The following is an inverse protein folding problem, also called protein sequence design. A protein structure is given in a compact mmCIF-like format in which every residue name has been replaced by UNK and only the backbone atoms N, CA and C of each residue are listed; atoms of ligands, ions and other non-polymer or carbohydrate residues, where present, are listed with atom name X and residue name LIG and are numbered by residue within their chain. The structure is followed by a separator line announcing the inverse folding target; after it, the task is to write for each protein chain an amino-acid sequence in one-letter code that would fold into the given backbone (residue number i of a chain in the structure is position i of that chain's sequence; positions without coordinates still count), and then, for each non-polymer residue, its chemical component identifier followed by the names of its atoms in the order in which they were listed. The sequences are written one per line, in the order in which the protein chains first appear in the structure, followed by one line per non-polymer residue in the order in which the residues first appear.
data_IF_729781697503
#
_entry.id   IF_729781697503
#
_cell.length_a   1.000
_cell.length_b   1.000
_cell.length_c   1.000
_cell.angle_alpha   90.00
_cell.angle_beta   90.00
_cell.angle_gamma   90.00
#
_symmetry.space_group_name_H-M   'P 1'
#
loop_
_entity.id
_entity.type
_entity.pdbx_description
1 polymer ?
#
# COMPACT_ATOMS: atom_id res chain seq x y z
N UNK A 1 -2.22 20.72 -6.16
CA UNK A 1 -1.43 19.89 -5.18
C UNK A 1 -0.54 19.09 -5.54
N UNK A 2 0.31 18.72 -5.09
CA UNK A 2 1.23 17.69 -6.07
C UNK A 2 0.82 16.63 -5.59
N UNK A 3 0.77 15.25 -6.54
CA UNK A 3 0.51 13.88 -5.99
C UNK A 3 1.54 13.19 -7.18
N UNK A 4 1.99 11.62 -6.53
CA UNK A 4 2.89 11.16 -7.33
C UNK A 4 1.98 10.10 -7.94
N UNK A 5 2.38 10.19 -9.57
CA UNK A 5 1.67 9.27 -10.13
C UNK A 5 2.76 7.73 -10.86
N UNK A 6 2.52 6.99 -11.40
CA UNK A 6 2.75 5.67 -11.93
C UNK A 6 2.09 5.95 -13.44
N UNK A 7 3.36 6.10 -13.98
CA UNK A 7 2.86 5.80 -15.51
C UNK A 7 4.04 5.15 -16.41
N UNK A 8 3.87 4.35 -17.35
CA UNK A 8 4.46 3.54 -17.98
C UNK A 8 6.04 3.23 -17.36
N UNK A 9 5.91 2.67 -16.03
CA UNK A 9 7.33 2.15 -15.36
C UNK A 9 7.81 3.27 -14.98
N UNK A 10 7.59 4.61 -14.69
CA UNK A 10 8.16 5.54 -14.30
C UNK A 10 6.95 6.51 -12.79
N UNK A 11 7.56 6.81 -12.04
CA UNK A 11 7.07 7.51 -10.96
C UNK A 11 7.34 9.34 -11.70
N UNK A 12 6.52 10.02 -11.54
CA UNK A 12 5.97 11.27 -11.88
C UNK A 12 5.61 12.12 -11.22
N UNK A 13 5.35 13.14 -10.71
CA UNK A 13 5.30 14.58 -9.89
C UNK A 13 3.85 15.09 -10.81
N UNK A 14 3.00 15.47 -10.16
CA UNK A 14 2.01 16.25 -11.02
C UNK A 14 1.06 17.08 -10.03
N UNK A 15 0.72 18.29 -10.59
CA UNK A 15 0.10 18.84 -9.92
C UNK A 15 -1.78 18.88 -10.60
N UNK A 16 -2.11 18.23 -9.28
CA UNK A 16 -3.70 17.92 -9.28
C UNK A 16 -4.61 18.95 -8.24
N UNK A 17 -6.13 19.11 -8.75
CA UNK A 17 -6.58 19.75 -7.96
C UNK A 17 -6.95 18.97 -6.49
N UNK A 18 -6.62 19.43 -5.35
CA UNK A 18 -7.00 18.81 -3.82
C UNK A 18 -8.49 18.62 -4.39
N UNK A 19 -8.86 17.42 -3.60
CA UNK A 19 -10.11 16.67 -3.34
C UNK A 19 -10.73 17.48 -1.99
N UNK A 20 -11.82 17.03 -1.93
CA UNK A 20 -13.52 17.19 -1.09
C UNK A 20 -13.60 16.57 0.08
N UNK A 21 -13.28 17.13 0.98
CA UNK A 21 -14.17 15.69 2.19
C UNK A 21 -15.72 15.52 1.83
N UNK A 22 -15.88 14.09 1.88
CA UNK A 22 -16.71 14.10 1.47
C UNK A 22 -17.94 13.16 3.55
N UNK A 23 -18.67 12.83 2.59
CA UNK A 23 -19.69 11.85 4.25
C UNK A 23 -18.70 10.81 4.85
N UNK A 24 -18.74 10.73 6.08
CA UNK A 24 -17.94 9.38 6.53
C UNK A 24 -16.42 9.31 6.18
N UNK A 25 -15.72 10.73 5.78
CA UNK A 25 -14.29 10.75 5.31
C UNK A 25 -13.54 11.86 5.96
N UNK A 26 -12.03 11.90 6.28
CA UNK A 26 -11.73 13.05 6.65
C UNK A 26 -11.09 13.46 5.56
N UNK A 27 -10.27 14.91 5.42
CA UNK A 27 -9.16 15.31 4.52
C UNK A 27 -8.17 15.88 5.69
N UNK A 28 -6.88 14.87 4.85
CA UNK A 28 -5.72 15.11 5.43
C UNK A 28 -4.88 15.96 4.86
N UNK A 29 -4.34 16.83 5.76
CA UNK A 29 -2.40 17.63 4.78
C UNK A 29 -1.75 16.36 5.33
N UNK A 30 -1.06 16.18 4.48
CA UNK A 30 0.16 14.45 4.55
C UNK A 30 1.35 15.28 5.14
N UNK A 31 2.14 15.03 6.07
CA UNK A 31 3.20 15.68 6.53
C UNK A 31 4.58 14.46 6.37
N UNK A 32 3.91 13.29 5.94
CA UNK A 32 4.85 12.33 6.01
C UNK A 32 4.11 11.26 5.27
N UNK A 33 4.50 10.53 4.00
CA UNK A 33 4.27 9.02 3.58
C UNK A 33 5.45 7.54 3.20
N UNK A 34 5.15 6.72 3.35
CA UNK A 34 5.79 5.69 3.17
C UNK A 34 6.16 4.95 1.74
N UNK A 35 7.37 4.64 1.42
CA UNK A 35 7.45 4.30 0.51
C UNK A 35 7.55 2.80 0.42
N UNK A 36 6.46 2.00 0.48
CA UNK A 36 7.03 0.31 0.75
C UNK A 36 7.46 -0.10 -1.01
N UNK A 37 9.18 -0.38 -0.49
CA UNK A 37 10.00 -0.36 -2.16
C UNK A 37 9.35 -1.96 -2.15
N UNK A 38 9.02 -3.34 -1.76
CA UNK A 38 8.83 -4.51 -2.64
C UNK A 38 7.52 -4.02 -3.14
N UNK A 39 6.49 -3.87 -2.78
CA UNK A 39 5.01 -3.56 -2.93
C UNK A 39 5.06 -2.10 -4.72
N UNK A 40 5.49 -1.26 -4.16
CA UNK A 40 5.50 -0.25 -4.98
C UNK A 40 6.41 -0.43 -6.18
N UNK A 41 7.73 -1.04 -6.04
CA UNK A 41 8.69 -0.98 -7.04
C UNK A 41 7.98 -2.14 -8.16
N UNK A 42 7.06 -3.24 -7.26
CA UNK A 42 6.32 -4.31 -8.53
C UNK A 42 5.36 -3.83 -9.17
N UNK A 43 4.42 -2.30 -8.51
CA UNK A 43 3.47 -1.83 -9.47
C UNK A 43 4.22 -0.88 -10.72
N UNK A 44 5.51 -0.24 -10.38
CA UNK A 44 5.99 0.50 -11.28
C UNK A 44 6.77 -0.65 -12.44
N UNK A 45 7.45 -1.84 -12.15
CA UNK A 45 7.26 -2.61 -12.96
C UNK A 45 6.57 -3.42 -14.07
N UNK A 46 5.45 -3.45 -13.09
CA UNK A 46 3.72 -3.75 -13.66
C UNK A 46 3.34 -2.93 -14.43
N UNK A 47 3.48 -1.24 -14.54
CA UNK A 47 2.83 -0.41 -15.12
C UNK A 47 3.77 -0.42 -16.31
N UNK A 48 5.32 -1.15 -16.41
CA UNK A 48 6.11 -0.84 -17.55
C UNK A 48 6.06 -1.73 -18.16
N UNK A 49 5.38 -3.07 -18.09
CA UNK A 49 5.29 -4.17 -18.98
C UNK A 49 4.59 -3.91 -20.42
N UNK A 50 5.06 -5.04 -21.87
CA UNK A 50 4.06 -4.59 -22.84
C UNK A 50 2.81 -4.85 -22.81
N UNK A 51 1.64 -4.63 -23.37
CA UNK A 51 0.44 -4.37 -23.34
C UNK A 51 0.17 -6.06 -23.13
N UNK A 52 0.54 -7.03 -24.05
CA UNK A 52 0.37 -8.29 -24.31
C UNK A 52 0.95 -9.32 -22.97
N UNK A 53 1.90 -9.18 -22.37
CA UNK A 53 2.18 -9.70 -21.14
C UNK A 53 1.45 -9.11 -19.80
N UNK A 54 0.83 -8.23 -19.98
CA UNK A 54 -0.04 -7.39 -18.98
C UNK A 54 -1.60 -8.71 -19.08
N UNK A 55 -1.88 -8.69 -20.34
CA UNK A 55 -3.26 -9.29 -20.86
C UNK A 55 -2.92 -11.10 -20.40
N UNK A 56 -1.85 -11.69 -20.40
CA UNK A 56 -1.37 -12.14 -19.69
C UNK A 56 -1.67 -12.69 -18.23
N UNK A 57 -1.49 -11.58 -17.42
CA UNK A 57 -1.05 -11.78 -16.14
C UNK A 57 -2.31 -11.48 -15.12
N UNK A 58 -3.53 -10.25 -16.26
CA UNK A 58 -4.65 -10.05 -15.67
C UNK A 58 -6.16 -10.56 -16.85
N UNK A 59 -6.04 -11.59 -16.19
CA UNK A 59 -7.46 -12.39 -17.79
C UNK A 59 -8.58 -11.53 -17.12
N UNK A 60 -9.23 -11.31 -15.88
CA UNK A 60 -10.02 -10.56 -15.75
C UNK A 60 -10.35 -9.09 -16.69
N UNK A 61 -9.07 -8.48 -16.56
CA UNK A 61 -9.19 -7.35 -17.36
C UNK A 61 -8.99 -7.16 -18.84
N UNK A 62 -8.80 -8.45 -19.39
CA UNK A 62 -9.25 -9.02 -20.79
C UNK A 62 -10.55 -8.91 -21.05
N UNK A 63 -11.20 -9.79 -20.25
CA UNK A 63 -12.60 -9.99 -20.89
C UNK A 63 -13.28 -8.64 -20.34
N UNK A 64 -13.26 -7.80 -19.52
CA UNK A 64 -13.32 -6.44 -19.51
C UNK A 64 -13.21 -5.72 -20.86
N UNK A 65 -11.89 -5.54 -21.48
CA UNK A 65 -12.04 -5.02 -22.46
C UNK A 65 -12.65 -5.53 -23.87
N UNK A 66 -12.30 -6.91 -24.03
CA UNK A 66 -13.04 -7.63 -24.79
C UNK A 66 -14.95 -7.36 -24.73
N UNK A 67 -15.48 -7.44 -23.44
CA UNK A 67 -16.65 -7.03 -23.40
C UNK A 67 -16.94 -5.53 -23.97
N UNK A 68 -16.23 -4.32 -23.92
CA UNK A 68 -16.41 -3.05 -24.33
C UNK A 68 -15.86 -2.81 -25.69
N UNK A 69 -14.99 -3.99 -26.28
CA UNK A 69 -14.82 -3.86 -27.55
C UNK A 69 -15.66 -4.06 -28.25
N UNK A 70 -16.63 -5.11 -28.10
CA UNK A 70 -18.01 -5.69 -27.98
C UNK A 70 -19.38 -4.84 -28.19
N UNK A 71 -19.44 -4.05 -27.20
CA UNK A 71 -20.11 -3.10 -26.91
C UNK A 71 -20.26 -1.50 -27.16
N UNK A 72 -19.02 -1.36 -27.33
CA UNK A 72 -18.67 -0.26 -28.05
C UNK A 72 -17.90 0.60 -29.32
N UNK A 73 -17.67 -0.71 -29.79
CA UNK A 73 -16.20 -0.94 -30.63
C UNK A 73 -15.26 -0.72 -30.61
N UNK A 74 -14.02 -1.49 -31.41
CA UNK A 74 -12.48 -1.49 -31.55
C UNK A 74 -11.93 -0.59 -31.11
N UNK A 75 -12.32 0.57 -32.14
CA UNK A 75 -11.33 1.86 -31.99
C UNK A 75 -11.83 2.95 -30.96
N UNK A 76 -13.20 2.85 -30.38
CA UNK A 76 -12.98 3.43 -29.06
C UNK A 76 -12.42 2.86 -27.66
N UNK A 77 -12.68 1.48 -27.82
CA UNK A 77 -11.91 0.33 -26.87
C UNK A 77 -10.35 1.00 -26.63
N UNK A 78 -10.05 0.41 -27.77
CA UNK A 78 -8.57 1.07 -27.99
C UNK A 78 -7.93 2.72 -27.21
N UNK A 79 -8.60 3.64 -28.05
CA UNK A 79 -8.53 4.92 -27.59
C UNK A 79 -9.32 4.94 -25.61
N UNK A 80 -10.08 4.17 -25.13
CA UNK A 80 -9.86 4.20 -23.86
C UNK A 80 -8.97 3.54 -22.89
N UNK A 81 -8.57 2.62 -23.48
CA UNK A 81 -6.99 1.65 -23.06
C UNK A 81 -5.89 2.40 -23.01
N UNK A 82 -5.57 3.05 -24.47
CA UNK A 82 -4.41 4.09 -24.17
C UNK A 82 -4.68 5.49 -23.44
N UNK A 83 -5.65 5.75 -23.19
CA UNK A 83 -5.96 6.67 -22.35
C UNK A 83 -5.98 6.61 -20.40
N UNK A 84 -6.51 5.39 -20.42
CA UNK A 84 -5.98 4.92 -19.08
C UNK A 84 -4.59 4.45 -18.77
N UNK A 85 -3.85 4.03 -19.75
CA UNK A 85 -2.45 3.67 -19.86
C UNK A 85 -1.77 5.44 -19.67
N UNK A 86 -2.26 6.22 -20.16
CA UNK A 86 -1.59 7.69 -20.49
C UNK A 86 -1.56 8.26 -19.08
N UNK A 87 -3.26 8.60 -18.57
CA UNK A 87 -3.37 8.86 -17.31
C UNK A 87 -2.50 9.04 -16.19
N UNK A 88 -1.66 7.98 -16.08
CA UNK A 88 -1.37 7.19 -15.06
C UNK A 88 -2.00 7.13 -13.38
N UNK A 89 -1.64 6.26 -12.79
CA UNK A 89 -2.00 5.89 -11.62
C UNK A 89 -1.59 6.21 -10.30
N UNK A 90 -2.96 6.94 -9.57
CA UNK A 90 -2.08 6.85 -7.91
C UNK A 90 -1.28 5.73 -7.28
N UNK A 91 -0.38 6.22 -7.07
CA UNK A 91 0.33 5.39 -5.98
C UNK A 91 0.47 5.86 -4.18
N UNK A 92 0.85 4.94 -3.39
CA UNK A 92 1.38 4.81 -2.10
C UNK A 92 -0.30 4.44 -1.27
N UNK A 93 0.05 3.93 -0.21
CA UNK A 93 -1.10 3.39 0.67
C UNK A 93 -0.78 3.77 2.41
N UNK A 94 0.15 4.62 2.77
CA UNK A 94 0.66 4.58 4.16
C UNK A 94 1.11 5.86 4.26
N UNK A 95 0.66 6.97 4.99
CA UNK A 95 0.35 8.04 5.03
C UNK A 95 0.39 8.89 6.48
N UNK A 96 0.78 9.82 7.02
CA UNK A 96 0.75 10.57 8.38
C UNK A 96 0.32 12.02 8.33
N UNK A 97 -0.18 12.29 9.08
CA UNK A 97 -0.43 13.97 8.42
C UNK A 97 -1.89 14.33 9.88
N UNK A 98 -2.19 16.03 9.51
CA UNK A 98 -3.10 16.68 10.32
C UNK A 98 -4.08 17.05 9.57
N UNK A 99 -5.25 16.56 10.40
CA UNK A 99 -6.86 16.87 9.89
C UNK A 99 -7.12 18.06 9.58
N UNK A 100 -7.27 18.36 8.03
CA UNK A 100 -8.01 19.72 8.02
C UNK A 100 -9.07 19.78 7.26
N UNK A 101 -9.89 18.78 7.32
CA UNK A 101 -11.32 19.40 7.78
C UNK A 101 -12.30 17.72 7.98
N UNK A 102 -13.45 17.58 8.59
CA UNK A 102 -13.83 16.03 8.75
C UNK A 102 -15.64 16.09 8.16
N UNK A 103 -15.42 14.93 7.40
CA UNK A 103 -16.93 14.97 7.42
C UNK A 103 -17.95 14.64 7.89
N UNK A 104 -19.72 14.68 7.48
CA UNK A 104 -20.68 14.18 8.51
C UNK A 104 -20.52 12.45 8.47
N UNK A 105 -20.75 12.44 10.07
CA UNK A 105 -20.86 10.90 10.68
C UNK A 105 -19.64 10.51 11.20
N UNK A 106 -18.93 11.83 11.25
CA UNK A 106 -17.43 10.95 12.25
C UNK A 106 -17.10 12.05 13.35
N UNK A 107 -17.49 11.60 14.07
CA UNK A 107 -17.97 12.10 16.03
C UNK A 107 -16.41 12.54 16.56
N UNK A 108 -15.46 11.20 16.64
CA UNK A 108 -14.10 11.23 17.48
C UNK A 108 -13.58 11.58 16.55
N UNK A 109 -12.65 12.36 15.26
CA UNK A 109 -11.70 12.82 14.83
C UNK A 109 -11.84 14.46 14.72
N UNK A 110 -11.04 15.58 15.02
CA UNK A 110 -11.55 16.49 14.70
C UNK A 110 -10.31 17.36 13.78
N UNK A 111 -10.43 18.66 13.42
CA UNK A 111 -9.96 19.27 12.68
C UNK A 111 -8.90 19.50 13.61
N UNK A 112 -7.47 19.81 13.22
CA UNK A 112 -6.25 19.83 13.80
C UNK A 112 -5.71 18.39 14.50
N UNK A 113 -6.44 17.25 14.85
CA UNK A 113 -5.97 16.39 15.18
C UNK A 113 -4.84 15.59 13.81
N UNK A 114 -3.83 14.79 14.58
CA UNK A 114 -2.79 14.23 14.10
C UNK A 114 -2.63 12.40 13.87
N UNK A 115 -2.89 11.98 12.84
CA UNK A 115 -3.63 11.47 11.83
C UNK A 115 -2.78 10.55 11.16
N UNK A 116 -2.81 8.94 11.38
CA UNK A 116 -1.70 8.08 10.44
C UNK A 116 -2.89 7.63 9.24
N UNK A 117 -2.86 6.95 8.12
CA UNK A 117 -3.75 7.08 7.40
C UNK A 117 -3.29 5.54 6.39
N UNK A 118 -4.34 4.71 6.24
CA UNK A 118 -4.16 3.64 5.28
C UNK A 118 -4.77 3.26 4.21
N UNK A 119 -4.78 2.50 2.90
CA UNK A 119 -5.69 2.15 1.91
C UNK A 119 -4.72 2.28 0.45
N UNK A 120 -4.57 1.77 -0.07
CA UNK A 120 -4.23 1.85 -1.53
C UNK A 120 -5.38 2.87 -2.35
N UNK A 121 -6.53 2.90 -1.62
CA UNK A 121 -7.27 3.50 -2.52
C UNK A 121 -7.33 5.04 -2.52
N UNK A 122 -6.91 5.37 -1.02
CA UNK A 122 -6.86 6.48 -0.59
C UNK A 122 -5.69 7.05 0.04
N UNK A 123 -5.19 6.73 0.60
CA UNK A 123 -3.67 6.84 1.68
C UNK A 123 -2.47 7.60 0.26
N UNK A 124 -2.22 7.96 -0.90
CA UNK A 124 -1.83 7.98 -1.93
C UNK A 124 -0.48 9.15 -0.75
N UNK A 125 0.90 8.74 -1.87
CA UNK A 125 1.40 10.13 -1.99
C UNK A 125 0.83 10.90 -2.63
N UNK A 126 0.42 12.12 -2.11
CA UNK A 126 -0.10 13.41 -2.19
C UNK A 126 0.28 14.11 -0.88
N UNK A 127 0.30 15.73 -1.49
CA UNK A 127 -0.34 16.54 -0.11
C UNK A 127 -1.19 16.55 0.51
N UNK A 128 -2.39 16.60 -0.10
CA UNK A 128 -3.53 16.28 0.63
C UNK A 128 -4.30 14.95 0.23
N UNK A 129 -4.83 13.79 1.07
CA UNK A 129 -6.03 13.03 0.82
C UNK A 129 -6.85 13.18 1.33
N UNK A 130 -7.80 12.64 1.02
CA UNK A 130 -9.52 12.04 1.73
C UNK A 130 -9.16 10.54 1.97
N UNK A 131 -9.73 10.17 3.35
CA UNK A 131 -9.81 9.51 3.74
C UNK A 131 -10.89 8.34 4.81
N UNK A 132 -11.68 7.66 4.29
CA UNK A 132 -12.75 7.17 5.12
C UNK A 132 -12.07 6.89 7.11
N UNK A 133 -13.36 7.15 7.60
CA UNK A 133 -13.08 6.91 9.27
C UNK A 133 -12.24 5.80 9.46
N UNK A 134 -12.36 4.20 8.87
CA UNK A 134 -11.76 3.23 9.71
C UNK A 134 -10.63 3.12 9.12
N UNK A 135 -10.30 3.31 7.67
CA UNK A 135 -8.68 3.83 7.57
C UNK A 135 -7.97 5.05 8.42
N UNK A 136 -8.37 5.49 9.16
CA UNK A 136 -7.48 6.54 9.84
C UNK A 136 -7.40 6.48 11.36
N UNK A 137 -6.10 6.45 11.35
CA UNK A 137 -6.04 6.34 13.42
C UNK A 137 -5.27 7.60 14.15
N UNK A 138 -5.63 8.24 14.69
CA UNK A 138 -5.05 9.42 15.72
C UNK A 138 -3.82 8.48 16.68
N UNK A 139 -2.88 9.69 15.89
CA UNK A 139 -1.14 9.27 16.39
C UNK A 139 -0.95 9.45 18.09
N UNK A 140 -0.55 8.49 18.62
CA UNK A 140 -0.37 9.27 19.97
C UNK A 140 0.61 10.73 20.38
N UNK A 141 0.23 11.59 21.34
CA UNK A 141 0.71 12.69 21.53
C UNK A 141 2.63 12.92 21.20
N UNK A 142 3.17 11.82 21.33
CA UNK A 142 5.03 11.87 21.53
C UNK A 142 5.24 11.33 20.36
N UNK A 143 4.55 10.68 18.97
CA UNK A 143 5.16 10.29 18.08
C UNK A 143 5.19 10.77 16.79
N UNK A 144 5.86 11.05 16.48
CA UNK A 144 6.64 11.42 15.09
C UNK A 144 5.76 11.10 14.27
N UNK A 145 5.70 12.01 12.82
CA UNK A 145 4.97 11.75 11.73
C UNK A 145 5.20 11.17 10.83
N UNK A 146 6.86 11.13 10.62
CA UNK A 146 7.83 10.36 10.04
C UNK A 146 7.81 8.53 10.59
N UNK A 147 7.60 8.56 11.89
CA UNK A 147 7.44 7.31 12.42
C UNK A 147 6.09 6.74 11.93
N UNK A 148 4.63 7.50 12.28
CA UNK A 148 3.64 7.62 12.18
C UNK A 148 3.11 6.77 10.56
N UNK A 149 4.02 7.27 9.58
CA UNK A 149 3.50 7.33 8.31
C UNK A 149 4.06 5.64 8.10
N UNK A 150 4.22 4.53 8.33
CA UNK A 150 4.80 3.91 8.44
C UNK A 150 3.58 2.99 8.78
N UNK A 151 2.49 3.45 9.07
CA UNK A 151 1.37 2.62 9.56
C UNK A 151 0.84 1.51 9.29
N UNK A 152 0.68 1.31 7.86
CA UNK A 152 -0.04 0.03 7.09
C UNK A 152 0.80 -0.91 7.00
N UNK A 153 2.45 -0.66 7.25
CA UNK A 153 3.11 -1.82 7.24
C UNK A 153 3.64 -2.35 8.59
N UNK A 154 2.82 -1.91 9.68
CA UNK A 154 3.36 -1.83 10.98
C UNK A 154 1.94 -3.25 10.77
N UNK A 155 0.99 -2.67 10.93
CA UNK A 155 -0.08 -3.20 11.01
C UNK A 155 -0.19 -4.58 10.08
N UNK A 156 0.38 -4.31 8.76
CA UNK A 156 0.35 -6.00 7.71
C UNK A 156 1.09 -6.95 9.00
N UNK A 157 2.32 -6.58 9.30
CA UNK A 157 3.13 -7.17 10.14
C UNK A 157 2.28 -8.05 11.65
N UNK A 158 1.84 -6.98 11.74
CA UNK A 158 0.84 -7.30 13.48
C UNK A 158 -0.40 -8.13 13.15
N UNK A 159 -0.90 -8.59 12.08
CA UNK A 159 -1.45 -9.17 11.52
C UNK A 159 -0.88 -10.71 10.93
N UNK A 160 -0.23 -10.76 10.18
CA UNK A 160 0.65 -11.95 10.34
C UNK A 160 0.84 -12.36 11.41
N UNK A 161 1.43 -11.82 12.71
CA UNK A 161 2.09 -12.43 13.90
C UNK A 161 0.31 -12.78 14.70
N UNK A 162 -0.43 -11.69 14.04
CA UNK A 162 -1.82 -12.15 14.94
C UNK A 162 -2.70 -13.86 15.07
N UNK A 163 -2.48 -13.83 13.29
CA UNK A 163 -2.49 -15.21 12.61
C UNK A 163 -2.31 -16.54 13.16
N UNK A 164 -0.98 -16.28 13.33
CA UNK A 164 0.01 -17.43 14.11
C UNK A 164 -0.08 -17.52 15.49
N UNK A 165 -1.30 -16.66 16.13
CA UNK A 165 -1.68 -17.01 17.57
C UNK A 165 -0.65 -17.46 18.61
N UNK A 166 0.73 -16.40 18.49
CA UNK A 166 1.71 -16.95 19.63
C UNK A 166 1.20 -16.79 20.78
N UNK A 167 2.03 -17.73 21.86
CA UNK A 167 2.20 -17.64 23.17
C UNK A 167 3.70 -17.36 23.81
N UNK A 168 3.74 -17.24 24.95
CA UNK A 168 5.20 -16.50 25.69
C UNK A 168 5.71 -17.76 25.71
N UNK A 169 7.02 -17.48 25.48
CA UNK A 169 7.93 -18.23 25.16
C UNK A 169 8.31 -19.42 24.08
N UNK A 170 6.96 -19.42 22.99
CA UNK A 170 7.33 -19.95 21.84
C UNK A 170 8.59 -19.62 21.06
N UNK A 171 8.90 -20.41 19.68
CA UNK A 171 9.79 -19.82 19.01
C UNK A 171 9.16 -20.30 17.43
N UNK A 172 9.99 -18.99 17.15
CA UNK A 172 9.60 -18.41 15.47
C UNK A 172 10.47 -18.19 14.49
N UNK A 173 10.15 -18.94 13.89
CA UNK A 173 10.86 -18.33 12.59
C UNK A 173 10.92 -16.97 11.53
N UNK A 174 11.22 -16.38 11.31
CA UNK A 174 10.82 -15.55 10.15
C UNK A 174 11.70 -15.15 8.99
N UNK A 175 10.96 -16.31 7.61
CA UNK A 175 11.58 -16.10 6.86
C UNK A 175 11.42 -15.00 5.90
N UNK A 176 12.92 -13.98 5.34
CA UNK A 176 12.45 -13.04 4.84
C UNK A 176 12.62 -11.66 5.47
N UNK A 177 14.00 -10.69 5.70
CA UNK A 177 14.23 -9.92 6.75
C UNK A 177 13.96 -8.48 5.78
N UNK A 178 13.05 -8.64 4.52
CA UNK A 178 12.71 -7.11 4.07
C UNK A 178 11.84 -5.94 5.39
N UNK A 179 11.25 -5.25 4.91
CA UNK A 179 10.58 -4.16 5.80
C UNK A 179 9.86 -5.16 6.86
N UNK A 180 8.74 -5.88 6.44
CA UNK A 180 7.39 -6.83 6.96
C UNK A 180 8.14 -7.76 7.73
N UNK A 181 9.34 -8.44 7.81
CA UNK A 181 10.00 -9.12 8.22
C UNK A 181 10.96 -9.00 9.34
N UNK A 182 11.87 -7.45 8.94
CA UNK A 182 12.00 -6.65 10.19
C UNK A 182 10.67 -6.21 11.12
N UNK A 183 9.69 -5.73 11.05
CA UNK A 183 8.73 -5.36 11.80
C UNK A 183 7.95 -6.84 12.73
N UNK A 184 8.28 -8.11 11.71
CA UNK A 184 7.43 -9.10 12.35
C UNK A 184 8.21 -9.84 13.65
N UNK A 185 9.88 -9.95 13.29
CA UNK A 185 10.81 -10.05 14.28
C UNK A 185 10.51 -9.38 15.46
N UNK A 186 10.52 -8.05 15.57
CA UNK A 186 10.30 -7.19 16.47
C UNK A 186 9.20 -6.99 17.27
N UNK A 187 7.90 -7.55 16.39
CA UNK A 187 6.55 -7.83 17.06
C UNK A 187 6.08 -8.94 17.78
N UNK A 188 7.22 -10.18 17.21
CA UNK A 188 7.11 -11.46 17.99
C UNK A 188 7.88 -11.52 19.32
N UNK A 189 9.12 -10.28 19.32
CA UNK A 189 9.94 -10.29 19.97
C UNK A 189 9.10 -9.74 21.47
N UNK A 190 8.34 -8.69 21.17
CA UNK A 190 7.33 -7.44 22.17
C UNK A 190 6.56 -8.41 22.66
N UNK A 191 6.27 -9.88 21.86
CA UNK A 191 5.01 -10.75 22.03
C UNK A 191 5.47 -11.59 23.33
N UNK A 192 7.05 -11.93 23.68
CA UNK A 192 7.68 -12.48 24.11
C UNK A 192 8.43 -13.86 23.40
N UNK A 193 8.21 -14.17 22.15
CA UNK A 193 8.51 -15.18 21.69
C UNK A 193 9.76 -15.15 21.57
N UNK A 194 10.80 -16.42 21.58
CA UNK A 194 12.10 -16.37 20.60
C UNK A 194 12.34 -16.34 19.27
N UNK A 195 12.69 -16.06 18.67
CA UNK A 195 12.77 -15.81 17.26
C UNK A 195 14.16 -15.69 16.43
N UNK A 196 13.93 -16.61 15.36
CA UNK A 196 15.21 -17.08 14.33
C UNK A 196 14.77 -15.57 13.22
N UNK A 197 15.53 -15.47 12.81
CA UNK A 197 15.49 -14.91 11.28
C UNK A 197 16.38 -15.29 10.05
N UNK A 198 15.81 -15.47 9.01
CA UNK A 198 16.48 -16.01 7.90
C UNK A 198 16.47 -15.02 7.09
N UNK A 199 17.84 -14.75 6.25
CA UNK A 199 17.30 -13.79 4.64
C UNK A 199 18.41 -14.35 4.18
N UNK A 200 18.90 -13.92 2.60
CA UNK A 200 19.88 -13.80 1.77
C UNK A 200 20.81 -12.91 2.01
N UNK A 201 20.29 -11.93 2.21
CA UNK A 201 20.88 -10.45 2.84
C UNK A 201 21.53 -10.74 4.06
N UNK A 202 22.76 -10.78 4.46
CA UNK A 202 23.46 -10.50 5.44
C UNK A 202 23.53 -9.14 5.94
N UNK A 203 23.51 -8.30 5.89
CA UNK A 203 22.97 -6.77 5.88
C UNK A 203 22.14 -6.94 6.98
N UNK A 204 20.45 -7.39 6.48
CA UNK A 204 18.97 -7.02 6.77
C UNK A 204 19.39 -8.29 8.09
N UNK A 205 20.40 -9.38 7.96
CA UNK A 205 20.30 -10.25 9.71
C UNK A 205 20.81 -8.94 10.39
N UNK A 206 22.13 -8.76 10.11
CA UNK A 206 22.42 -7.70 11.20
C UNK A 206 22.27 -6.67 11.59
N UNK A 207 21.20 -5.45 10.13
CA UNK A 207 20.05 -5.17 10.84
C UNK A 207 19.09 -5.62 11.89
N UNK A 208 18.50 -6.55 11.89
CA UNK A 208 17.86 -7.21 12.70
C UNK A 208 17.99 -7.69 13.68
N UNK A 209 19.50 -8.11 14.01
CA UNK A 209 20.46 -8.48 15.08
C UNK A 209 20.77 -6.82 15.91
N UNK A 210 20.87 -6.11 15.59
CA UNK A 210 21.16 -4.80 16.42
C UNK A 210 19.77 -4.47 16.87
N UNK A 211 18.79 -4.55 16.48
CA UNK A 211 17.28 -4.24 16.64
C UNK A 211 16.75 -5.67 17.88
N UNK A 212 17.31 -6.37 18.16
CA UNK A 212 17.74 -7.24 19.36
C UNK A 212 17.18 -8.59 18.81
N UNK A 213 17.11 -9.37 17.59
CA UNK A 213 16.86 -10.39 16.77
C UNK A 213 17.79 -11.30 17.64
N UNK A 214 17.57 -12.56 18.30
CA UNK A 214 19.13 -13.02 18.94
C UNK A 214 19.59 -14.16 18.17
N UNK A 215 18.86 -14.74 16.93
CA UNK A 215 19.16 -15.33 16.14
C UNK A 215 19.13 -15.15 14.47
N UNK A 216 20.58 -14.90 13.94
CA UNK A 216 20.05 -15.02 12.20
C UNK A 216 20.48 -15.95 11.10
N UNK A 217 20.10 -16.28 10.36
CA UNK A 217 20.83 -17.46 9.96
C UNK A 217 20.79 -17.28 8.13
N UNK A 218 22.08 -17.38 7.32
CA UNK A 218 21.89 -17.21 6.12
C UNK A 218 22.19 -18.30 5.38
N UNK A 219 21.15 -18.71 4.42
CA UNK A 219 20.87 -19.84 3.82
C UNK A 219 22.66 -20.56 2.92
N UNK A 220 23.20 -19.81 2.75
CA UNK A 220 24.86 -20.37 2.04
C UNK A 220 25.82 -20.61 3.32
N UNK A 221 25.41 -20.41 4.63
CA UNK A 221 26.30 -20.69 5.62
C UNK A 221 26.38 -22.06 5.82
N UNK A 222 25.15 -22.89 6.12
CA UNK A 222 24.52 -24.12 6.86
C UNK A 222 23.57 -24.41 5.96
N UNK A 223 22.89 -25.66 6.08
CA UNK A 223 21.54 -25.48 5.88
C UNK A 223 20.22 -25.31 6.34
N UNK A 224 19.74 -24.73 6.68
CA UNK A 224 18.90 -23.27 7.39
C UNK A 224 18.11 -24.06 8.37
N UNK A 225 17.34 -25.55 7.74
CA UNK A 225 16.80 -26.21 8.47
C UNK A 225 17.49 -26.62 9.44
N UNK A 226 18.75 -27.52 9.58
CA UNK A 226 19.33 -27.85 10.47
C UNK A 226 19.94 -26.51 11.31
N UNK A 227 20.03 -25.93 10.86
CA UNK A 227 20.21 -24.26 12.02
C UNK A 227 19.11 -24.83 13.25
N UNK A 228 17.68 -24.61 12.50
CA UNK A 228 16.82 -24.24 13.63
C UNK A 228 16.69 -25.36 14.25
N UNK A 229 17.00 -26.51 13.55
CA UNK A 229 16.54 -27.91 14.31
C UNK A 229 17.45 -27.76 15.61
N UNK A 230 18.80 -27.48 15.50
CA UNK A 230 19.62 -27.20 16.30
C UNK A 230 19.17 -25.88 17.21
N UNK A 231 19.36 -25.07 16.85
CA UNK A 231 18.85 -23.64 18.03
C UNK A 231 17.63 -23.93 19.08
N UNK A 232 16.71 -24.93 18.29
CA UNK A 232 15.34 -26.07 18.65
C UNK A 232 15.58 -26.84 19.84
N UNK A 233 16.82 -27.18 19.82
CA UNK A 233 16.86 -28.69 20.37
C UNK A 233 16.72 -29.53 19.88
N UNK A 234 16.59 -29.85 18.41
CA UNK A 234 16.06 -30.46 17.53
C UNK A 234 14.60 -30.78 17.61
N UNK A 235 13.91 -30.04 18.07
CA UNK A 235 12.13 -29.96 17.96
C UNK A 235 11.60 -29.84 16.82
N UNK A 236 12.32 -28.33 16.33
CA UNK A 236 11.91 -27.34 15.45
C UNK A 236 11.26 -26.46 16.17
N UNK A 237 10.70 -25.16 14.86
CA UNK A 237 10.03 -23.73 16.05
C UNK A 237 8.22 -24.23 16.24
N UNK A 238 8.12 -23.38 17.05
CA UNK A 238 6.50 -23.27 16.87
C UNK A 238 6.24 -23.30 15.80
N UNK A 239 5.92 -21.89 15.07
CA UNK A 239 5.49 -21.71 13.75
C UNK A 239 6.44 -20.89 12.99
N UNK A 240 6.13 -20.47 11.92
CA UNK A 240 6.80 -19.64 11.05
C UNK A 240 6.29 -18.80 9.99
N UNK A 241 6.89 -17.56 10.07
CA UNK A 241 6.22 -16.73 9.59
C UNK A 241 7.42 -16.19 8.17
N UNK A 242 6.34 -16.07 7.04
CA UNK A 242 7.14 -16.22 5.62
C UNK A 242 6.48 -14.52 5.70
N UNK A 243 7.70 -13.85 5.16
CA UNK A 243 7.29 -12.20 4.60
C UNK A 243 8.42 -11.74 3.54
N UNK A 244 8.63 -13.14 2.95
CA UNK A 244 9.73 -13.07 1.58
C UNK A 244 8.69 -13.08 0.53
N UNK A 245 9.18 -12.42 -0.46
CA UNK A 245 8.64 -12.59 -1.90
C UNK A 245 9.11 -13.37 -2.61
N UNK A 246 8.79 -14.61 -3.68
CA UNK A 246 9.45 -15.15 -4.33
C UNK A 246 8.56 -15.99 -5.24
N UNK A 247 8.85 -15.83 -6.56
CA UNK A 247 8.62 -17.04 -7.27
C UNK A 247 8.67 -18.31 -7.22
N UNK A 248 9.22 -19.12 -6.74
CA UNK A 248 9.50 -20.42 -5.87
C UNK A 248 8.36 -20.78 -5.18
N UNK A 249 8.03 -21.96 -5.03
CA UNK A 249 7.12 -22.28 -3.79
C UNK A 249 8.09 -23.22 -3.03
N UNK A 250 9.67 -23.36 -3.59
CA UNK A 250 10.40 -24.17 -2.38
C UNK A 250 10.23 -23.47 -0.93
N UNK A 251 10.24 -22.13 -0.42
CA UNK A 251 10.28 -21.48 0.43
C UNK A 251 9.35 -21.99 1.43
N UNK A 252 7.73 -22.23 1.01
CA UNK A 252 6.83 -23.13 1.61
C UNK A 252 7.33 -24.64 2.35
N UNK A 253 7.66 -25.31 1.51
CA UNK A 253 8.48 -26.50 1.64
C UNK A 253 9.57 -26.35 3.17
N UNK A 254 10.46 -25.80 3.02
CA UNK A 254 11.57 -25.31 3.75
C UNK A 254 10.56 -25.21 5.26
N UNK A 255 9.44 -23.83 5.25
CA UNK A 255 9.32 -23.58 6.47
C UNK A 255 8.07 -24.68 6.60
N UNK A 256 7.68 -25.71 6.23
CA UNK A 256 7.13 -26.99 6.53
C UNK A 256 7.83 -27.80 7.11
N UNK A 257 9.36 -27.61 6.90
CA UNK A 257 10.26 -28.50 7.20
C UNK A 257 10.73 -28.28 8.72
N UNK A 258 11.31 -26.53 8.81
CA UNK A 258 11.59 -26.20 10.02
C UNK A 258 10.52 -26.24 11.25
N UNK A 259 9.29 -26.28 11.08
CA UNK A 259 8.05 -26.29 11.98
C UNK A 259 8.65 -27.69 13.07
N UNK A 260 8.05 -27.38 13.90
CA UNK A 260 8.30 -28.96 15.17
C UNK A 260 6.60 -29.99 14.55
N UNK A 261 5.92 -30.48 14.83
CA UNK A 261 5.02 -31.17 14.72
C UNK A 261 3.96 -30.58 15.86
N UNK A 262 2.63 -30.35 14.80
CA UNK A 262 1.71 -29.39 15.35
C UNK A 262 1.88 -28.12 15.45
N UNK A 263 2.66 -27.41 14.60
CA UNK A 263 3.63 -26.05 14.31
C UNK A 263 2.44 -25.37 13.34
N UNK A 264 2.73 -24.25 13.13
CA UNK A 264 2.08 -23.50 12.22
C UNK A 264 2.49 -22.37 10.84
N UNK A 265 2.94 -22.54 10.00
CA UNK A 265 3.38 -21.81 9.01
C UNK A 265 1.93 -20.87 9.04
N UNK A 266 2.49 -19.25 8.57
CA UNK A 266 1.68 -17.87 8.07
C UNK A 266 2.18 -17.44 7.06
N UNK A 267 1.57 -17.18 5.81
CA UNK A 267 2.07 -16.53 4.59
C UNK A 267 1.48 -15.17 4.47
N UNK A 268 2.59 -14.37 5.07
CA UNK A 268 2.30 -12.76 4.87
C UNK A 268 2.95 -12.17 3.50
N UNK A 269 4.30 -12.60 3.08
CA UNK A 269 4.54 -12.44 1.66
C UNK A 269 4.02 -12.96 0.60
N UNK A 270 4.79 -12.74 -0.96
CA UNK A 270 4.08 -12.84 -1.57
C UNK A 270 4.55 -14.52 -2.56
N UNK A 271 4.18 -15.76 -2.51
CA UNK A 271 4.86 -16.74 -3.01
C UNK A 271 4.12 -17.59 -3.48
N UNK A 272 4.62 -18.18 -4.71
CA UNK A 272 3.74 -19.50 -5.14
C UNK A 272 3.44 -21.00 -4.26
N UNK A 273 1.95 -21.09 -4.56
CA UNK A 273 1.10 -22.01 -3.61
C UNK A 273 0.92 -23.53 -3.99
N UNK A 274 1.88 -24.14 -4.72
CA UNK A 274 2.07 -25.52 -4.93
C UNK A 274 2.22 -26.00 -3.94
N UNK A 275 1.03 -26.40 -3.07
CA UNK A 275 1.49 -27.08 -1.50
C UNK A 275 1.50 -28.52 -2.15
N UNK A 276 3.02 -29.10 -1.36
CA UNK A 276 2.98 -30.34 -1.14
C UNK A 276 2.49 -31.30 0.09
N UNK A 277 1.10 -32.33 -0.28
CA UNK A 277 0.81 -32.79 1.23
C UNK A 277 1.91 -33.52 2.24
N UNK A 278 2.70 -34.31 1.64
CA UNK A 278 3.42 -34.79 2.25
C UNK A 278 4.50 -33.67 3.40
N UNK A 279 4.39 -32.62 2.59
CA UNK A 279 5.66 -31.79 3.67
C UNK A 279 5.44 -31.72 5.13
N UNK A 280 3.40 -31.23 5.07
CA UNK A 280 2.74 -30.76 6.53
C UNK A 280 1.86 -32.07 6.98
N UNK A 281 1.82 -33.21 6.30
CA UNK A 281 0.61 -34.27 6.74
C UNK A 281 1.49 -35.11 7.83
N UNK A 282 2.35 -35.39 7.57
CA UNK A 282 3.36 -36.15 8.57
C UNK A 282 3.52 -35.35 10.05
N UNK A 283 3.75 -33.80 10.09
CA UNK A 283 3.73 -33.15 11.30
C UNK A 283 2.58 -32.86 11.66
N UNK A 284 1.55 -32.19 10.97
CA UNK A 284 -0.20 -32.19 11.02
C UNK A 284 0.05 -30.95 11.54
N UNK A 285 0.97 -30.08 10.55
CA UNK A 285 0.96 -28.64 10.51
C UNK A 285 -0.25 -27.84 9.87
N UNK A 286 -0.39 -26.56 10.80
CA UNK A 286 -1.75 -25.84 10.25
C UNK A 286 -0.89 -24.93 9.12
N UNK A 287 -1.62 -24.64 8.18
CA UNK A 287 -1.39 -23.10 7.20
C UNK A 287 -2.24 -22.07 6.77
N UNK A 288 -1.64 -21.03 7.36
CA UNK A 288 -2.47 -20.04 7.49
C UNK A 288 -2.36 -19.02 6.26
N UNK A 289 -3.13 -18.02 5.52
CA UNK A 289 -2.77 -16.85 4.88
C UNK A 289 -3.24 -16.01 5.96
N UNK A 290 -2.60 -14.72 5.48
CA UNK A 290 -2.28 -13.05 5.95
C UNK A 290 -2.87 -12.71 5.49
N UNK A 291 -4.24 -11.93 5.62
CA UNK A 291 -4.86 -10.56 4.48
C UNK A 291 -4.42 -9.28 5.05
N UNK A 292 -3.43 -9.14 4.48
CA UNK A 292 -3.25 -7.39 4.70
C UNK A 292 -2.96 -7.14 5.88
N UNK A 293 -3.73 -6.01 6.03
CA UNK A 293 -3.72 -5.38 7.92
C UNK A 293 -4.86 -5.63 8.57
N UNK A 294 -5.52 -7.37 8.27
CA UNK A 294 -6.50 -7.92 8.52
C UNK A 294 -8.12 -7.38 8.65
N UNK A 295 -9.00 -7.86 9.39
CA UNK A 295 -10.35 -8.09 9.48
C UNK A 295 -10.96 -6.40 8.81
N UNK A 296 -11.67 -6.12 7.82
CA UNK A 296 -12.28 -5.29 7.37
C UNK A 296 -11.79 -4.89 5.74
N UNK A 297 -10.24 -5.64 5.99
CA UNK A 297 -10.48 -5.36 4.54
C UNK A 297 -11.00 -6.02 3.49
N UNK A 298 -10.97 -5.52 2.08
CA UNK A 298 -12.13 -5.93 1.13
C UNK A 298 -13.49 -6.02 1.33
N UNK A 299 -14.13 -5.15 2.68
CA UNK A 299 -15.42 -5.32 3.20
C UNK A 299 -15.63 -3.33 3.01
N UNK A 300 -16.64 -3.52 1.70
CA UNK A 300 -16.48 -1.89 1.67
C UNK A 300 -17.77 -1.28 2.41
N UNK A 301 -18.49 -2.13 3.18
CA UNK A 301 -19.26 -1.48 4.54
C UNK A 301 -18.30 -0.84 5.68
N UNK A 302 -17.34 -1.72 6.14
CA UNK A 302 -16.23 -1.31 6.94
C UNK A 302 -15.01 -0.25 6.18
N UNK A 303 -14.40 -0.55 5.30
CA UNK A 303 -13.92 0.31 4.67
C UNK A 303 -14.34 1.68 4.32
N UNK A 304 -15.26 1.80 3.73
CA UNK A 304 -15.74 2.88 2.77
C UNK A 304 -16.93 3.45 3.44
N UNK A 305 -17.48 2.72 4.25
CA UNK A 305 -19.01 3.17 4.73
C UNK A 305 -18.96 3.92 6.30
N UNK A 306 -17.45 3.39 7.07
CA UNK A 306 -16.94 3.31 8.44
C UNK A 306 -17.74 2.63 9.01
N UNK A 307 -18.42 1.52 8.98
CA UNK A 307 -19.15 0.40 9.84
C UNK A 307 -18.00 -0.65 10.65
N UNK A 308 -17.95 -0.13 11.85
CA UNK A 308 -16.85 -0.98 12.63
C UNK A 308 -17.64 -2.45 13.16
N UNK A 309 -17.21 -3.67 13.41
CA UNK A 309 -17.41 -4.69 13.72
C UNK A 309 -18.00 -4.76 15.16
N UNK A 310 -18.79 -4.96 15.68
CA UNK A 310 -18.42 -5.31 17.13
C UNK A 310 -17.46 -5.94 18.42
N UNK A 311 -16.92 -5.38 18.38
CA UNK A 311 -15.45 -5.69 19.45
C UNK A 311 -15.27 -6.74 20.13
N UNK A 312 -16.72 -7.37 20.63
CA UNK A 312 -16.75 -8.81 20.69
C UNK A 312 -16.88 -10.37 19.64
N UNK A 313 -16.64 -9.64 18.68
CA UNK A 313 -16.83 -10.96 17.64
C UNK A 313 -15.57 -10.68 16.68
N UNK A 314 -15.37 -9.39 16.67
CA UNK A 314 -13.69 -9.34 15.81
C UNK A 314 -13.14 -8.39 16.96
N UNK A 315 -12.40 -8.71 17.07
CA UNK A 315 -11.58 -7.81 18.44
C UNK A 315 -10.32 -7.05 17.79
N UNK A 316 -9.61 -7.70 16.50
CA UNK A 316 -8.68 -7.04 16.05
C UNK A 316 -8.55 -6.67 14.39
N UNK A 317 -9.46 -5.18 13.98
CA UNK A 317 -9.51 -4.75 12.54
C UNK A 317 -8.16 -4.08 11.87
N UNK A 318 -8.23 -3.92 11.01
CA UNK A 318 -7.77 -2.79 10.02
C UNK A 318 -7.10 -1.71 10.98
N UNK A 319 -8.49 -0.50 11.60
CA UNK A 319 -8.30 0.13 12.80
C UNK A 319 -7.33 -0.06 14.08
N UNK A 320 -7.62 -1.05 14.52
CA UNK A 320 -7.22 -1.49 15.88
C UNK A 320 -5.60 -2.22 15.47
N UNK A 321 -5.60 -2.71 14.38
CA UNK A 321 -4.41 -2.89 14.29
C UNK A 321 -3.26 -2.05 14.12
N UNK A 322 -3.96 -1.10 13.40
CA UNK A 322 -3.08 0.45 13.08
C UNK A 322 -2.41 0.83 13.97
N UNK A 323 -3.94 0.63 14.95
CA UNK A 323 -3.59 1.74 16.43
C UNK A 323 -2.45 1.46 17.90
N UNK A 324 -2.54 -0.46 17.43
CA UNK A 324 -1.83 -1.06 18.19
C UNK A 324 -0.36 -0.93 17.87
N UNK A 325 -0.23 -1.08 16.48
CA UNK A 325 1.37 -0.85 15.94
C UNK A 325 2.04 0.83 16.56
N UNK A 326 0.85 1.82 16.21
CA UNK A 326 1.47 3.25 16.73
C UNK A 326 1.78 3.46 18.20
N UNK A 327 0.72 2.61 18.95
CA UNK A 327 1.03 2.25 20.15
C UNK A 327 2.46 1.60 20.63
N UNK A 328 2.89 0.69 20.00
CA UNK A 328 4.35 0.01 19.96
C UNK A 328 4.98 0.70 19.54
N UNK A 329 5.14 1.48 18.97
CA UNK A 329 5.99 2.88 18.24
C UNK A 329 6.24 3.74 19.18
N UNK A 330 5.36 4.07 19.69
CA UNK A 330 5.33 5.36 21.15
C UNK A 330 6.01 4.60 22.09
N UNK A 331 5.83 3.62 22.65
CA UNK A 331 6.14 2.85 23.51
C UNK A 331 7.31 1.82 23.63
N UNK A 332 8.32 2.39 22.33
CA UNK A 332 9.74 2.05 21.90
C UNK A 332 10.00 0.46 22.25
N UNK A 333 8.72 -0.11 22.15
CA UNK A 333 8.49 -1.97 21.57
C UNK A 333 8.77 -2.31 19.93
N UNK A 334 8.60 -1.25 18.86
CA UNK A 334 9.04 -1.62 17.69
C UNK A 334 9.78 0.06 17.48
N UNK A 335 10.81 -0.47 16.80
CA UNK A 335 11.92 0.92 16.20
C UNK A 335 11.90 0.78 14.32
N UNK A 336 11.64 2.07 14.73
CA UNK A 336 11.50 2.30 13.15
C UNK A 336 12.62 2.82 12.34
N UNK A 337 13.38 4.17 13.46
CA UNK A 337 14.15 4.68 12.57
C UNK A 337 15.31 4.21 11.54
N UNK A 338 15.85 3.15 12.57
CA UNK A 338 17.10 2.27 11.70
C UNK A 338 16.33 1.66 10.57
N UNK A 339 15.42 1.33 10.38
CA UNK A 339 14.54 1.18 9.00
C UNK A 339 14.52 1.92 8.18
N UNK A 340 14.51 3.03 8.02
CA UNK A 340 14.48 4.54 7.45
C UNK A 340 15.45 4.85 6.69
N UNK A 341 15.58 4.44 5.56
CA UNK A 341 17.19 5.05 4.93
C UNK A 341 17.15 5.94 4.65
N UNK A 342 16.05 6.63 3.74
CA UNK A 342 16.34 8.24 3.50
C UNK A 342 14.90 8.92 3.29
N UNK A 343 15.01 10.11 3.40
CA UNK A 343 13.77 10.74 3.23
C UNK A 343 13.80 11.93 2.16
N UNK A 344 13.04 11.83 1.46
CA UNK A 344 12.48 12.95 0.03
C UNK A 344 11.17 13.79 0.10
N UNK A 345 11.27 15.35 -0.56
CA UNK A 345 10.84 16.30 -0.73
C UNK A 345 10.41 15.47 -1.69
N UNK A 346 8.41 15.56 -1.65
CA UNK A 346 7.71 15.15 -2.56
C UNK A 346 7.71 15.74 -4.20
N UNK A 347 9.10 17.06 -4.22
CA UNK A 347 9.31 17.36 -6.01
C UNK A 347 10.38 16.29 -6.17
N UNK A 348 10.71 15.85 -5.05
CA UNK A 348 12.33 14.89 -5.79
C UNK A 348 11.86 13.49 -5.72
N UNK A 349 10.29 12.78 -5.53
CA UNK A 349 9.76 11.63 -5.66
C UNK A 349 10.06 10.77 -7.05
N UNK A 350 10.20 11.14 -8.05
CA UNK A 350 10.61 10.94 -9.12
C UNK A 350 11.78 10.50 -9.09
N UNK A 351 12.86 10.90 -8.50
CA UNK A 351 14.40 10.68 -8.30
C UNK A 351 14.40 9.61 -7.25
N UNK A 352 13.60 9.17 -6.23
CA UNK A 352 13.63 8.15 -5.41
C UNK A 352 13.35 7.56 -6.34
N UNK A 353 12.31 7.11 -6.73
CA UNK A 353 11.91 5.63 -7.26
C UNK A 353 12.75 5.37 -8.69
N UNK A 354 13.54 6.52 -8.85
CA UNK A 354 14.38 6.05 -10.02
C UNK A 354 15.85 5.44 -9.46
N UNK A 355 16.64 6.01 -8.39
CA UNK A 355 17.43 5.53 -7.50
C UNK A 355 17.18 4.21 -7.07
N UNK A 356 15.85 3.67 -6.43
CA UNK A 356 15.16 2.19 -6.21
C UNK A 356 15.40 1.43 -7.41
N UNK A 357 14.91 2.26 -8.42
CA UNK A 357 15.11 0.99 -9.79
C UNK A 357 16.58 0.98 -10.19
N UNK A 358 16.98 1.30 -9.46
CA UNK A 358 19.12 1.25 -10.48
C UNK A 358 19.54 0.84 -8.94
N UNK A 359 19.30 0.78 -8.24
CA UNK A 359 20.10 0.49 -6.68
C UNK A 359 20.33 -1.54 -6.63
N UNK A 360 21.80 -1.99 -6.74
CA UNK A 360 22.01 -3.38 -6.36
C UNK A 360 21.13 -3.61 -4.95
N UNK A 361 21.68 -2.81 -3.78
CA UNK A 361 21.22 -3.05 -2.53
C UNK A 361 19.75 -2.41 -2.25
N UNK A 362 18.78 -2.46 -2.13
CA UNK A 362 17.87 -2.38 -2.26
C UNK A 362 17.34 -1.85 -0.51
N UNK A 363 17.20 -0.50 -0.59
CA UNK A 363 16.88 -0.38 1.49
C UNK A 363 15.51 -1.28 1.60
N UNK A 364 15.13 -1.28 3.51
CA UNK A 364 13.65 -1.36 3.41
C UNK A 364 12.93 -0.46 3.21
N UNK A 365 13.01 0.58 3.36
CA UNK A 365 11.76 1.61 3.62
C UNK A 365 12.85 3.16 2.95
N UNK A 366 11.57 3.56 2.37
CA UNK A 366 12.30 5.47 2.24
C UNK A 366 11.04 5.96 2.34
N UNK A 367 11.26 7.36 3.01
CA UNK A 367 9.71 8.12 3.02
C UNK A 367 9.82 9.19 2.26
N UNK A 368 8.75 10.02 1.93
CA UNK A 368 8.09 11.38 1.52
C UNK A 368 7.84 12.08 2.28
N UNK A 369 8.65 13.48 2.60
CA UNK A 369 7.85 14.53 3.21
C UNK A 369 7.37 15.58 2.79
N UNK A 370 6.74 16.31 3.06
CA UNK A 370 5.39 17.36 2.56
C UNK A 370 5.77 18.87 3.45
N UNK A 371 6.74 19.33 2.64
CA UNK A 371 6.52 20.92 3.68
C UNK A 371 5.28 21.59 3.43
N UNK A 372 5.24 21.93 4.35
CA UNK A 372 3.88 23.22 4.67
C UNK A 372 3.38 23.83 3.37
N UNK A 373 2.22 23.88 2.93
CA UNK A 373 1.98 24.57 1.91
C UNK A 373 2.62 25.84 1.77
N UNK A 374 3.42 26.89 1.02
CA UNK A 374 3.36 28.05 1.06
C UNK A 374 1.46 28.71 0.01
N UNK A 375 0.94 28.24 -0.28
CA UNK A 375 -0.50 28.51 -0.38
C UNK A 375 -1.24 28.18 -0.08
N UNK A 376 -2.72 28.57 -0.35
CA UNK A 376 -3.71 28.02 -0.37
C UNK A 376 -4.02 26.81 -1.13
N UNK A 377 -5.23 25.68 -0.24
CA UNK A 377 -5.53 24.35 -1.24
C UNK A 377 -6.05 24.65 -2.66
N UNK A 378 -5.87 24.59 -3.28
CA UNK A 378 -6.29 24.59 -4.81
C UNK A 378 -6.87 23.97 -5.05
N UNK A 379 -8.39 23.99 -5.37
CA UNK A 379 -9.07 23.27 -5.69
C UNK A 379 -9.61 23.14 -7.42
N UNK A 380 -8.87 24.11 -7.91
CA UNK A 380 -9.25 24.08 -9.40
C UNK A 380 -7.98 24.61 -10.04
N UNK A 381 -7.00 23.73 -10.87
CA UNK A 381 -6.37 24.23 -11.72
C UNK A 381 -6.28 25.08 -13.32
N UNK A 382 -5.85 25.44 -13.85
CA UNK A 382 -5.94 26.20 -15.12
C UNK A 382 -5.37 25.03 -15.79
N UNK A 383 -6.00 24.71 -17.07
CA UNK A 383 -5.63 23.81 -17.97
C UNK A 383 -5.06 25.10 -19.11
N UNK A 384 -3.73 24.79 -19.06
CA UNK A 384 -3.02 25.23 -20.20
C UNK A 384 -3.08 25.30 -21.31
N UNK A 385 -3.97 23.81 -21.92
CA UNK A 385 -3.75 23.61 -23.35
C UNK A 385 -5.28 24.15 -24.14
N UNK A 386 -6.32 24.91 -22.61
CA UNK A 386 -7.28 24.67 -23.05
C UNK A 386 -7.30 26.14 -24.19
N UNK A 387 -8.15 25.57 -25.11
CA UNK A 387 -8.63 26.81 -26.21
C UNK A 387 -9.70 27.72 -25.39
N UNK A 388 -8.99 29.12 -25.47
CA UNK A 388 -10.40 29.92 -25.10
C UNK A 388 -11.80 30.16 -26.01
N UNK A 389 -12.82 30.52 -25.42
CA UNK A 389 -14.09 30.36 -25.99
C UNK A 389 -14.05 31.49 -27.09
N UNK A 390 -14.99 31.17 -28.26
CA UNK A 390 -14.98 31.95 -29.24
C UNK A 390 -15.97 33.27 -28.70
N UNK A 391 -17.04 33.71 -29.53
CA UNK A 391 -17.60 34.97 -29.07
C UNK A 391 -18.99 34.59 -28.20
N UNK A 392 -19.84 33.63 -28.89
CA UNK A 392 -20.86 32.53 -28.84
C UNK A 392 -21.39 31.13 -28.32
N UNK A 393 -20.45 30.61 -27.41
CA UNK A 393 -20.58 29.27 -27.54
C UNK A 393 -21.53 29.37 -25.83
N UNK A 394 -22.15 28.15 -25.87
CA UNK A 394 -22.82 27.78 -24.67
C UNK A 394 -21.39 27.17 -23.65
N UNK A 395 -21.18 27.79 -22.58
CA UNK A 395 -19.96 27.28 -21.76
C UNK A 395 -20.83 26.00 -20.94
N UNK A 396 -20.11 24.91 -20.79
CA UNK A 396 -20.17 23.50 -19.84
C UNK A 396 -19.47 23.38 -18.79
N UNK A 397 -20.05 23.34 -17.97
CA UNK A 397 -19.13 22.52 -16.54
C UNK A 397 -19.55 21.03 -16.37
N UNK A 398 -18.74 19.93 -16.76
CA UNK A 398 -18.70 18.65 -16.69
C UNK A 398 -18.54 17.93 -15.49
N UNK A 399 -19.76 17.49 -14.75
CA UNK A 399 -19.44 17.33 -13.39
C UNK A 399 -19.73 15.68 -13.64
N UNK A 400 -18.23 15.17 -12.93
CA UNK A 400 -18.64 13.10 -13.07
C UNK A 400 -18.23 12.88 -14.39
N UNK A 401 -16.68 12.91 -15.19
CA UNK A 401 -16.72 12.32 -16.16
C UNK A 401 -16.43 11.34 -16.66
N UNK A 402 -17.00 10.21 -15.76
CA UNK A 402 -17.30 8.65 -15.80
C UNK A 402 -16.29 8.25 -17.44
N UNK A 403 -16.29 7.16 -17.33
CA UNK A 403 -15.72 6.29 -18.64
C UNK A 403 -16.88 6.31 -20.03
N UNK A 404 -18.38 6.41 -19.59
CA UNK A 404 -19.19 6.83 -20.70
C UNK A 404 -19.09 7.62 -21.55
N UNK A 405 -18.64 9.10 -20.23
CA UNK A 405 -18.97 10.38 -20.41
C UNK A 405 -17.73 10.76 -21.29
N UNK A 406 -16.32 9.62 -20.95
CA UNK A 406 -15.74 10.54 -21.65
C UNK A 406 -15.14 9.79 -23.06
N UNK A 407 -15.96 8.96 -22.99
CA UNK A 407 -16.16 7.89 -24.73
C UNK A 407 -17.10 8.74 -25.86
N UNK A 408 -18.56 8.77 -25.06
CA UNK A 408 -19.23 9.29 -25.60
C UNK A 408 -19.59 10.46 -25.96
N UNK A 409 -19.81 11.26 -24.97
CA UNK A 409 -19.99 12.38 -24.59
C UNK A 409 -18.77 13.71 -24.75
N UNK A 410 -18.22 13.84 -24.41
CA UNK A 410 -16.75 14.44 -24.61
C UNK A 410 -16.24 14.50 -25.83
N UNK A 411 -16.11 13.73 -26.64
CA UNK A 411 -15.26 14.09 -27.97
C UNK A 411 -16.17 14.80 -28.94
N UNK A 412 -17.79 14.21 -29.00
CA UNK A 412 -18.72 15.14 -29.34
C UNK A 412 -18.36 16.69 -29.14
N UNK A 413 -18.49 16.75 -27.87
CA UNK A 413 -18.66 18.69 -27.77
C UNK A 413 -17.69 19.17 -28.08
N UNK A 414 -16.51 18.21 -28.20
CA UNK A 414 -15.47 18.49 -28.59
C UNK A 414 -14.93 18.90 -30.14
N UNK A 415 -15.85 18.10 -30.95
CA UNK A 415 -16.65 18.62 -32.37
C UNK A 415 -17.13 19.65 -32.54
N UNK A 416 -18.11 20.17 -31.48
CA UNK A 416 -19.19 21.11 -31.71
C UNK A 416 -18.57 22.63 -31.10
N UNK A 417 -17.20 23.15 -31.38
CA UNK A 417 -16.57 23.85 -30.83
C UNK A 417 -17.43 24.62 -31.13
N UNK A 418 -18.23 25.37 -32.26
CA UNK A 418 -18.89 26.52 -32.38
C UNK A 418 -20.15 26.83 -31.27
N UNK A 419 -20.69 25.72 -30.72
CA UNK A 419 -21.44 25.92 -30.42
C UNK A 419 -21.80 25.34 -28.83
N UNK A 420 -20.73 24.95 -27.99
CA UNK A 420 -20.29 24.51 -27.30
C UNK A 420 -18.69 24.50 -26.49
N UNK A 421 -18.71 25.52 -25.58
CA UNK A 421 -17.01 25.44 -24.95
C UNK A 421 -16.96 24.67 -23.41
N UNK A 422 -16.03 23.80 -23.60
CA UNK A 422 -16.04 23.58 -21.86
C UNK A 422 -14.96 23.91 -21.36
N UNK A 423 -15.87 24.51 -19.97
CA UNK A 423 -15.15 25.72 -19.15
C UNK A 423 -14.42 24.78 -18.03
N UNK A 424 -15.26 23.40 -17.75
CA UNK A 424 -15.11 23.25 -16.53
C UNK A 424 -15.28 21.67 -16.66
N UNK A 425 -13.81 20.97 -15.81
CA UNK A 425 -14.19 19.47 -15.49
C UNK A 425 -14.33 18.95 -14.39
N UNK A 426 -14.96 18.57 -13.57
CA UNK A 426 -14.85 18.14 -12.00
C UNK A 426 -15.46 16.78 -12.01
N UNK A 427 -14.32 15.81 -10.96
CA UNK A 427 -14.71 14.75 -10.70
C UNK A 427 -14.52 14.29 -9.03
N UNK A 428 -14.46 13.57 -8.62
CA UNK A 428 -14.40 13.14 -7.17
C UNK A 428 -12.98 12.85 -7.08
N UNK A 429 -11.92 12.70 -7.87
CA UNK A 429 -10.36 12.89 -7.58
C UNK A 429 -9.59 13.76 -8.60
N UNK A 430 -8.87 14.34 -8.16
CA UNK A 430 -7.80 15.64 -8.63
C UNK A 430 -7.27 14.95 -9.69
N UNK A 431 -6.26 13.61 -9.62
CA UNK A 431 -6.33 12.78 -10.87
C UNK A 431 -6.81 12.79 -11.88
N UNK A 432 -7.99 12.33 -11.74
CA UNK A 432 -9.14 12.16 -12.57
C UNK A 432 -9.60 13.44 -13.62
N UNK A 433 -9.92 14.43 -12.88
CA UNK A 433 -10.12 15.54 -12.91
C UNK A 433 -9.26 16.16 -14.14
N UNK A 434 -7.97 16.18 -13.35
CA UNK A 434 -6.55 16.81 -14.27
C UNK A 434 -6.56 16.16 -15.49
N UNK A 435 -6.22 14.61 -15.32
CA UNK A 435 -6.40 14.04 -17.23
C UNK A 435 -7.54 14.03 -17.82
N UNK A 436 -8.28 14.46 -17.34
CA UNK A 436 -9.67 14.21 -18.16
C UNK A 436 -10.03 15.95 -19.16
N UNK A 437 -9.34 16.96 -18.22
CA UNK A 437 -9.41 17.75 -18.80
C UNK A 437 -7.87 18.21 -19.73
N UNK A 438 -6.87 17.60 -19.35
CA UNK A 438 -5.92 17.44 -20.42
C UNK A 438 -6.33 17.15 -21.72
N UNK A 439 -7.31 15.84 -21.74
CA UNK A 439 -7.33 15.09 -22.80
C UNK A 439 -8.70 16.15 -23.69
N UNK A 440 -9.50 16.95 -23.17
CA UNK A 440 -10.39 17.55 -23.67
C UNK A 440 -11.08 18.58 -23.70
#
# INVERSE_FOLDING_TARGET
MKQVLIKQGQAIVEDIPAPQVETGTVLVQVHHSCISIGTEMAGVKGSGLPLWKKALREPEQVKKVLQMAATQGIAKTHSIVQNTLKSGTPTGYSAAGTVIAVGDGIDDIRVGDRVACAGAQCAHHAQIIRVPRNLTVLIPEHLDFSKAATVTLGAIALQGVRRSHPTLGETFVVLGLGILGQLTTQLLKANGCQVIGVDVDKTRIQLAMQLGMPYGIHPDDENDIAQVARLTGGIGADGVIITAASPSDAIISTAFQMCRKKGRVVLVGDVGLHLNRHDFYQKELDFFISTSYGPGRYDNRYEERGLDYPVAYVRWTENRNMLAYLEMLANEQVQITPLIAETYPIDKAAIAYEKLKKSDSKPLMVLLSYPEPDAPIKRTIPNPAAKPAGANPIRIAIIGAGGFAKAMHLPNLQALTEDYHIQAIVSRTGHNANATAKQF
#
